data_IF_354756244430
#
_entry.id   IF_354756244430
#
_cell.length_a   1.000
_cell.length_b   1.000
_cell.length_c   1.000
_cell.angle_alpha   90.00
_cell.angle_beta   90.00
_cell.angle_gamma   90.00
#
_symmetry.space_group_name_H-M   'P 1'
#
loop_
_entity.id
_entity.type
_entity.pdbx_description
1 polymer ?
#
# COMPACT_ATOMS: atom_id res chain seq x y z
N UNK A 1 -2.50 16.67 -11.07
CA UNK A 1 -3.30 15.50 -10.98
C UNK A 1 -4.43 15.40 -10.43
N UNK A 2 -5.64 15.30 -10.94
CA UNK A 2 -6.87 15.25 -10.42
C UNK A 2 -7.57 13.97 -10.99
N UNK A 3 -7.84 13.07 -10.32
CA UNK A 3 -8.47 11.96 -10.83
C UNK A 3 -10.70 12.28 -10.63
N UNK A 4 -11.04 11.45 -11.47
CA UNK A 4 -12.62 11.95 -11.78
C UNK A 4 -12.74 10.39 -11.98
N UNK A 5 -14.06 10.44 -11.57
CA UNK A 5 -14.78 8.74 -11.58
C UNK A 5 -16.01 8.92 -12.73
N UNK A 6 -15.52 8.05 -13.60
CA UNK A 6 -16.02 8.00 -14.78
C UNK A 6 -16.93 6.42 -14.96
N UNK A 7 -18.15 6.43 -15.08
CA UNK A 7 -18.96 5.30 -14.95
C UNK A 7 -19.21 4.50 -16.71
N UNK A 8 -18.79 3.66 -17.30
CA UNK A 8 -18.78 2.94 -18.77
C UNK A 8 -19.85 2.09 -18.41
N UNK A 9 -21.24 2.52 -19.25
CA UNK A 9 -21.83 1.86 -19.19
C UNK A 9 -21.70 0.26 -20.14
N UNK A 10 -22.07 -1.02 -20.04
CA UNK A 10 -21.82 -2.11 -20.27
C UNK A 10 -23.61 -2.35 -20.65
N UNK A 11 -23.59 -2.88 -22.38
CA UNK A 11 -24.64 -3.33 -22.63
C UNK A 11 -25.09 -4.66 -22.12
N UNK A 12 -26.11 -4.81 -21.51
CA UNK A 12 -25.98 -6.24 -20.76
C UNK A 12 -25.52 -6.45 -19.57
N UNK A 13 -24.45 -5.33 -18.97
CA UNK A 13 -23.53 -5.61 -17.30
C UNK A 13 -23.95 -4.91 -16.38
N UNK A 14 -23.13 -4.87 -15.49
CA UNK A 14 -23.38 -3.71 -14.53
C UNK A 14 -22.03 -2.82 -14.87
N UNK A 15 -22.57 -1.45 -14.81
CA UNK A 15 -21.59 -0.18 -15.38
C UNK A 15 -20.18 -0.60 -14.25
N UNK A 16 -19.52 -0.28 -15.36
CA UNK A 16 -18.10 -0.81 -14.84
C UNK A 16 -16.87 1.22 -14.51
N UNK A 17 -17.07 0.84 -13.08
CA UNK A 17 -16.48 2.11 -12.54
C UNK A 17 -15.07 2.50 -13.01
N UNK A 18 -14.71 3.36 -14.19
CA UNK A 18 -13.15 4.02 -13.92
C UNK A 18 -12.64 4.75 -13.38
N UNK A 19 -11.56 5.41 -12.95
CA UNK A 19 -10.81 6.31 -12.55
C UNK A 19 -10.38 6.88 -13.55
N UNK A 20 -9.79 8.39 -13.90
CA UNK A 20 -9.24 8.67 -14.53
C UNK A 20 -8.64 10.03 -14.84
N UNK A 21 -7.31 10.52 -14.62
CA UNK A 21 -6.86 11.56 -14.62
C UNK A 21 -7.18 12.68 -15.53
N UNK A 22 -7.41 13.80 -14.98
CA UNK A 22 -7.85 14.89 -16.12
C UNK A 22 -6.79 15.42 -16.75
N UNK A 23 -5.65 15.08 -16.95
CA UNK A 23 -4.28 15.68 -17.24
C UNK A 23 -3.62 14.69 -17.64
N UNK A 24 -3.77 13.31 -17.63
CA UNK A 24 -2.58 12.42 -18.63
C UNK A 24 -3.10 10.99 -19.38
N UNK A 25 -4.55 11.34 -19.38
CA UNK A 25 -5.68 10.32 -20.10
C UNK A 25 -5.13 8.93 -19.91
N UNK A 26 -4.96 8.90 -18.29
CA UNK A 26 -4.45 7.78 -17.73
C UNK A 26 -6.03 7.14 -16.82
N UNK A 27 -5.87 5.79 -17.08
CA UNK A 27 -7.18 5.04 -16.22
C UNK A 27 -6.66 3.99 -15.28
N UNK A 28 -7.61 4.08 -14.33
CA UNK A 28 -7.43 3.54 -13.16
C UNK A 28 -8.26 2.34 -12.75
N UNK A 29 -7.95 1.35 -12.26
CA UNK A 29 -9.44 0.31 -12.14
C UNK A 29 -9.72 0.76 -10.50
N UNK A 30 -8.65 0.61 -9.41
CA UNK A 30 -8.87 1.23 -8.27
C UNK A 30 -7.57 2.12 -8.20
N UNK A 31 -7.56 3.25 -7.08
CA UNK A 31 -6.54 3.63 -6.25
C UNK A 31 -6.55 3.76 -4.61
N UNK A 32 -5.73 3.47 -4.10
CA UNK A 32 -6.07 3.46 -3.02
C UNK A 32 -4.35 3.91 -2.37
N UNK A 33 -4.92 4.45 -0.77
CA UNK A 33 -3.54 5.89 -0.32
C UNK A 33 -3.52 4.73 1.07
N UNK A 34 -2.38 4.95 1.22
CA UNK A 34 -1.46 3.98 2.65
C UNK A 34 -1.07 5.08 3.69
N UNK A 35 -1.03 5.17 4.85
CA UNK A 35 -0.38 5.88 5.84
C UNK A 35 0.19 5.22 6.75
N UNK A 36 1.86 5.91 6.72
CA UNK A 36 2.47 5.15 8.10
C UNK A 36 2.61 5.93 8.95
N UNK A 37 2.24 5.62 10.20
CA UNK A 37 2.47 6.92 11.07
C UNK A 37 3.71 7.69 11.63
N UNK A 38 3.90 8.47 12.00
CA UNK A 38 5.74 8.89 12.28
C UNK A 38 5.66 8.00 13.88
N UNK A 39 7.03 7.83 13.49
CA UNK A 39 7.47 6.78 14.61
C UNK A 39 9.02 7.56 15.31
N UNK A 40 8.82 7.54 16.75
CA UNK A 40 10.49 8.39 17.68
C UNK A 40 10.59 9.45 16.45
N UNK A 41 11.87 9.36 15.84
CA UNK A 41 12.33 10.39 15.20
C UNK A 41 11.73 10.27 13.51
N UNK A 42 11.19 9.20 13.61
CA UNK A 42 11.00 8.85 11.87
C UNK A 42 9.95 9.76 11.73
N UNK A 43 9.87 10.39 10.64
CA UNK A 43 8.33 11.28 9.56
C UNK A 43 7.49 10.14 9.19
N UNK A 44 6.55 10.63 9.44
CA UNK A 44 5.49 10.16 9.06
C UNK A 44 5.11 10.06 7.49
N UNK A 45 4.59 8.85 6.96
CA UNK A 45 4.63 8.41 5.66
C UNK A 45 2.59 8.66 5.15
N UNK A 46 2.54 9.34 3.78
CA UNK A 46 1.80 9.00 2.86
C UNK A 46 1.42 8.74 1.77
N UNK A 47 0.87 7.38 0.75
CA UNK A 47 1.22 7.35 -0.39
C UNK A 47 0.16 6.67 -0.91
N UNK A 48 -0.23 7.21 -2.38
CA UNK A 48 -1.09 7.03 -3.10
C UNK A 48 -0.35 5.72 -4.41
N UNK A 49 -1.59 4.82 -4.51
CA UNK A 49 -0.99 3.47 -5.39
C UNK A 49 -2.25 3.31 -6.77
N UNK A 50 -1.72 3.93 -7.78
CA UNK A 50 -3.02 3.64 -8.68
C UNK A 50 -2.84 1.68 -9.73
N UNK A 51 -3.59 0.73 -9.91
CA UNK A 51 -3.65 0.14 -10.58
C UNK A 51 -4.42 0.44 -11.94
N UNK A 52 -3.74 -0.11 -12.87
CA UNK A 52 -4.14 0.61 -14.26
C UNK A 52 -5.33 -0.31 -14.64
N UNK A 53 -5.85 0.73 -15.52
CA UNK A 53 -7.46 0.04 -16.10
C UNK A 53 -7.51 -0.93 -16.67
N UNK A 54 -7.05 -1.08 -17.99
CA UNK A 54 -6.01 -2.13 -18.63
C UNK A 54 -5.37 -3.19 -18.20
N UNK A 55 -5.74 -4.43 -18.19
CA UNK A 55 -4.52 -5.55 -18.08
C UNK A 55 -3.13 -5.37 -19.07
N UNK A 56 -2.41 -5.72 -19.14
CA UNK A 56 -1.06 -6.02 -19.97
C UNK A 56 -1.17 -7.38 -20.53
N UNK A 57 -1.75 -7.03 -21.84
CA UNK A 57 -1.89 -8.39 -22.92
C UNK A 57 -0.61 -8.96 -22.97
N UNK A 58 0.44 -8.34 -23.36
CA UNK A 58 1.55 -8.57 -23.60
C UNK A 58 2.67 -9.57 -22.75
N UNK A 59 1.90 -9.57 -21.37
CA UNK A 59 2.87 -10.28 -20.72
C UNK A 59 1.47 -11.57 -20.07
N UNK A 60 2.17 -13.10 -20.00
CA UNK A 60 1.64 -13.65 -19.25
C UNK A 60 0.81 -13.54 -18.35
N UNK A 61 -0.39 -14.01 -18.44
CA UNK A 61 -1.33 -13.89 -17.30
C UNK A 61 -1.88 -12.51 -17.33
N UNK A 62 -1.96 -11.74 -18.18
CA UNK A 62 -2.10 -10.17 -18.46
C UNK A 62 -2.25 -9.54 -17.36
N UNK A 63 -1.46 -9.05 -16.47
CA UNK A 63 -1.00 -8.72 -14.95
C UNK A 63 -1.05 -7.28 -15.50
N UNK A 64 -1.73 -6.74 -14.07
CA UNK A 64 -2.43 -4.83 -13.84
C UNK A 64 -1.04 -4.59 -13.89
N UNK A 65 -0.92 -3.13 -14.09
CA UNK A 65 0.58 -2.59 -13.59
C UNK A 65 -0.05 -1.16 -12.71
N UNK A 66 0.93 -1.53 -11.10
CA UNK A 66 0.83 -0.30 -10.27
C UNK A 66 1.63 0.55 -10.36
N UNK A 67 1.28 2.03 -9.73
CA UNK A 67 1.93 3.45 -10.34
C UNK A 67 1.80 3.70 -8.98
N UNK A 68 3.32 4.87 -8.51
CA UNK A 68 2.95 5.47 -7.50
C UNK A 68 2.37 6.71 -7.98
N UNK A 69 1.46 7.16 -7.78
CA UNK A 69 0.54 8.81 -8.14
C UNK A 69 1.07 9.76 -7.09
N UNK A 70 1.30 9.58 -6.16
CA UNK A 70 1.73 10.91 -5.10
C UNK A 70 2.36 9.97 -3.68
N UNK A 71 2.97 10.96 -3.29
CA UNK A 71 3.96 10.63 -1.78
C UNK A 71 3.74 11.86 -1.29
N UNK A 72 3.92 11.79 0.35
CA UNK A 72 4.60 13.25 1.38
C UNK A 72 5.15 12.30 2.35
N UNK A 73 5.92 12.73 2.63
CA UNK A 73 7.35 12.69 4.21
C UNK A 73 7.06 13.71 5.22
N UNK A 74 6.24 13.72 6.04
CA UNK A 74 6.38 14.95 7.16
C UNK A 74 6.38 14.24 8.43
N UNK A 75 7.23 15.03 9.26
CA UNK A 75 6.93 14.85 10.70
C UNK A 75 6.28 15.53 11.56
N UNK A 76 5.42 16.46 10.87
CA UNK A 76 4.02 17.50 11.11
C UNK A 76 3.20 16.84 11.17
N UNK A 77 2.13 16.42 12.03
CA UNK A 77 1.23 15.76 12.35
C UNK A 77 0.08 16.58 11.58
N UNK A 78 -0.01 18.04 11.16
CA UNK A 78 -1.29 18.68 10.81
C UNK A 78 -0.75 18.93 9.40
N UNK A 79 0.09 18.70 8.75
CA UNK A 79 0.53 18.71 7.48
C UNK A 79 0.37 17.10 6.98
N UNK A 80 0.98 16.24 7.71
CA UNK A 80 0.35 14.81 7.50
C UNK A 80 -1.26 14.32 7.23
N UNK A 81 -2.13 15.50 8.02
CA UNK A 81 -3.49 15.55 7.89
C UNK A 81 -4.05 16.17 6.83
N UNK A 82 -3.48 17.46 6.47
CA UNK A 82 -3.53 18.25 5.45
C UNK A 82 -3.62 17.64 4.17
N UNK A 83 -2.24 16.99 4.02
CA UNK A 83 -2.12 16.24 2.81
C UNK A 83 -2.88 14.78 2.48
N UNK A 84 -3.06 13.97 3.60
CA UNK A 84 -4.26 13.08 3.50
C UNK A 84 -5.60 13.49 3.22
N UNK A 85 -5.82 14.68 3.51
CA UNK A 85 -7.21 15.41 3.15
C UNK A 85 -7.33 15.29 1.23
N UNK A 86 -6.40 16.55 1.42
CA UNK A 86 -5.77 16.50 -0.38
C UNK A 86 -5.89 14.87 -0.64
N UNK A 87 -5.14 14.26 -1.05
CA UNK A 87 -5.27 13.17 -1.49
C UNK A 87 -6.68 12.08 -1.47
N UNK A 88 -7.28 12.55 -0.25
CA UNK A 88 -8.39 11.95 -0.56
C UNK A 88 -9.89 11.98 -1.45
N UNK A 89 -9.59 13.65 -1.54
CA UNK A 89 -9.79 14.68 -2.98
C UNK A 89 -9.58 14.00 -3.96
N UNK A 90 -8.26 14.27 -4.34
CA UNK A 90 -7.51 14.71 -5.64
C UNK A 90 -7.62 13.39 -5.93
N UNK A 91 -7.78 12.03 -5.54
CA UNK A 91 -7.81 10.75 -5.64
C UNK A 91 -9.08 10.11 -5.52
N UNK A 92 -10.11 10.99 -5.34
CA UNK A 92 -11.43 10.13 -4.83
C UNK A 92 -11.17 9.33 -3.79
N UNK A 93 -10.21 9.03 -2.74
CA UNK A 93 -10.58 7.97 -1.83
C UNK A 93 -11.48 7.83 -1.40
N UNK A 94 -11.83 6.52 -0.41
CA UNK A 94 -13.31 6.53 0.58
C UNK A 94 -12.57 6.37 2.01
N UNK A 95 -11.06 5.99 2.18
CA UNK A 95 -10.27 5.95 3.21
C UNK A 95 -9.01 5.64 2.92
N UNK A 96 -7.99 5.71 3.69
CA UNK A 96 -6.51 5.78 3.85
C UNK A 96 -6.01 4.43 4.51
N UNK A 97 -5.64 3.52 3.99
CA UNK A 97 -4.90 2.33 4.80
C UNK A 97 -3.91 2.47 5.67
N UNK A 98 -4.39 2.63 7.12
CA UNK A 98 -3.20 2.25 8.09
C UNK A 98 -3.46 1.82 9.50
N UNK A 99 -2.75 1.76 10.42
CA UNK A 99 -3.43 1.21 11.57
C UNK A 99 -3.99 2.17 12.64
N UNK A 100 -5.66 1.93 12.75
CA UNK A 100 -6.40 2.73 13.66
C UNK A 100 -5.90 2.74 14.45
N UNK A 101 -5.48 1.96 15.58
CA UNK A 101 -5.20 1.84 16.92
C UNK A 101 -3.71 2.34 17.55
N UNK A 102 -3.28 3.07 16.36
CA UNK A 102 -1.84 4.01 16.67
C UNK A 102 -2.31 5.13 17.57
N UNK A 103 -1.38 5.09 18.83
CA UNK A 103 -1.54 6.07 19.82
C UNK A 103 -1.58 7.37 19.26
N UNK A 104 -0.76 7.94 18.45
CA UNK A 104 -0.53 9.37 17.35
C UNK A 104 -1.82 9.41 16.61
N UNK A 105 -2.92 8.81 16.25
CA UNK A 105 -4.48 8.94 16.01
C UNK A 105 -5.16 9.75 16.70
N UNK A 106 -4.81 9.39 18.06
CA UNK A 106 -5.75 10.28 19.16
C UNK A 106 -5.12 11.49 19.32
N UNK A 107 -4.60 12.11 19.07
CA UNK A 107 -3.70 13.41 19.04
C UNK A 107 -4.38 14.14 17.31
N UNK A 108 -3.87 13.37 16.59
CA UNK A 108 -4.74 13.54 15.15
C UNK A 108 -6.39 14.21 15.13
N UNK A 109 -7.09 13.42 16.01
CA UNK A 109 -8.87 13.60 16.07
C UNK A 109 -9.04 14.54 16.52
N UNK A 110 -8.35 15.63 17.46
CA UNK A 110 -8.09 16.84 17.96
C UNK A 110 -8.36 17.47 16.80
N UNK A 111 -8.31 18.02 15.84
CA UNK A 111 -7.73 19.23 14.73
C UNK A 111 -8.54 19.51 13.49
N UNK A 112 -9.39 18.41 13.43
CA UNK A 112 -10.38 18.65 12.31
C UNK A 112 -11.25 17.46 11.87
N UNK A 113 -11.37 17.63 10.29
CA UNK A 113 -12.11 16.78 9.36
C UNK A 113 -11.12 15.32 9.66
N UNK A 114 -12.44 14.54 10.19
CA UNK A 114 -12.36 13.35 10.22
C UNK A 114 -12.18 12.28 8.67
N UNK A 115 -10.76 11.58 8.50
CA UNK A 115 -9.95 10.98 7.38
C UNK A 115 -10.60 9.67 7.82
N UNK A 116 -11.06 8.97 6.95
CA UNK A 116 -11.36 7.45 7.69
C UNK A 116 -10.47 6.61 7.25
N UNK A 117 -9.49 6.20 8.29
CA UNK A 117 -8.56 5.47 8.58
C UNK A 117 -8.96 3.74 8.51
N UNK A 118 -8.32 3.42 8.00
CA UNK A 118 -8.63 1.80 8.04
C UNK A 118 -7.68 1.19 8.02
N UNK A 119 -7.98 -0.18 8.75
CA UNK A 119 -6.86 -1.59 8.35
C UNK A 119 -7.07 -2.27 6.81
N UNK A 120 -5.97 -2.34 6.17
CA UNK A 120 -5.50 -3.48 5.11
C UNK A 120 -6.01 -4.80 5.16
N UNK A 121 -6.63 -5.50 4.11
CA UNK A 121 -6.84 -7.05 4.58
C UNK A 121 -5.45 -7.86 5.03
N UNK A 122 -5.77 -8.49 5.51
CA UNK A 122 -5.17 -9.97 6.36
C UNK A 122 -3.84 -9.49 6.94
N UNK A 123 -4.21 -8.00 7.74
CA UNK A 123 -3.02 -7.08 8.71
C UNK A 123 -2.07 -7.84 9.33
N UNK A 124 -2.27 -9.04 9.90
CA UNK A 124 -1.89 -10.20 10.38
C UNK A 124 -0.84 -10.61 9.87
N UNK A 125 -0.57 -10.79 8.53
CA UNK A 125 0.24 -11.52 7.96
C UNK A 125 0.93 -10.26 7.18
N UNK A 126 0.90 -9.05 7.12
CA UNK A 126 2.16 -8.42 6.79
C UNK A 126 2.82 -7.80 7.21
N UNK A 127 4.40 -8.75 7.17
CA UNK A 127 5.57 -7.80 7.28
C UNK A 127 6.63 -7.23 6.29
N UNK A 128 7.38 -7.77 6.38
CA UNK A 128 8.20 -6.72 5.59
C UNK A 128 8.89 -7.72 4.53
N UNK A 129 9.06 -9.46 4.94
CA UNK A 129 9.33 -10.37 4.22
C UNK A 129 8.34 -10.34 2.67
N UNK A 130 6.89 -10.75 3.51
CA UNK A 130 5.45 -10.16 2.51
C UNK A 130 5.87 -9.41 1.69
N UNK A 131 5.61 -7.56 2.25
CA UNK A 131 6.18 -6.70 1.28
C UNK A 131 7.69 -6.88 0.25
N UNK A 132 8.64 -7.66 0.64
CA UNK A 132 9.43 -7.78 0.20
C UNK A 132 9.52 -8.54 -1.21
N UNK A 133 8.73 -9.78 -0.85
CA UNK A 133 8.00 -11.04 -1.77
C UNK A 133 7.35 -10.15 -2.87
N UNK A 134 6.06 -9.22 -2.46
CA UNK A 134 5.29 -8.86 -3.36
C UNK A 134 6.42 -7.54 -4.55
N UNK A 135 7.47 -6.90 -3.89
CA UNK A 135 7.86 -5.67 -4.65
C UNK A 135 8.75 -6.86 -5.59
N UNK A 136 9.39 -7.84 -5.21
CA UNK A 136 10.45 -8.81 -5.72
C UNK A 136 9.57 -9.38 -7.67
N UNK A 137 8.19 -9.82 -6.68
CA UNK A 137 7.34 -10.07 -8.11
C UNK A 137 6.71 -9.30 -9.20
N UNK A 138 6.83 -8.05 -8.58
CA UNK A 138 6.13 -6.91 -9.32
C UNK A 138 7.56 -5.95 -10.19
N UNK A 139 8.66 -6.48 -9.52
CA UNK A 139 9.98 -6.19 -9.91
C UNK A 139 10.82 -6.74 -10.60
N UNK A 140 11.05 -7.74 -10.38
CA UNK A 140 12.47 -8.85 -11.19
C UNK A 140 11.24 -9.43 -12.41
N UNK A 141 12.18 -9.13 -13.60
CA UNK A 141 12.17 -9.87 -14.91
C UNK A 141 10.72 -9.53 -15.38
N UNK A 142 9.67 -9.01 -15.12
CA UNK A 142 8.91 -8.27 -15.68
C UNK A 142 8.32 -6.89 -14.89
N UNK A 143 8.64 -5.91 -15.11
CA UNK A 143 8.16 -4.60 -14.43
C UNK A 143 6.56 -4.17 -14.34
N UNK A 144 5.77 -4.57 -13.54
CA UNK A 144 4.55 -4.21 -13.01
C UNK A 144 4.15 -3.48 -12.02
N UNK A 145 5.19 -3.05 -11.48
CA UNK A 145 5.13 -1.75 -10.49
C UNK A 145 5.78 -0.79 -11.01
N UNK A 146 5.98 0.29 -11.13
CA UNK A 146 6.28 1.48 -11.40
C UNK A 146 6.56 2.91 -10.37
N UNK A 147 7.61 2.73 -9.97
CA UNK A 147 7.82 3.90 -8.81
C UNK A 147 8.08 5.30 -9.28
N UNK A 148 8.42 5.68 -10.64
CA UNK A 148 8.27 6.83 -11.57
C UNK A 148 9.70 7.93 -10.48
N UNK A 149 9.44 9.16 -9.62
CA UNK A 149 10.34 10.08 -8.91
C UNK A 149 10.52 9.86 -7.54
N UNK A 150 9.46 8.14 -7.42
CA UNK A 150 9.48 7.92 -5.88
C UNK A 150 10.22 7.78 -5.08
N UNK A 151 10.16 8.39 -4.03
CA UNK A 151 11.37 8.26 -2.91
C UNK A 151 11.28 6.72 -2.41
N UNK A 152 10.46 5.61 -2.45
CA UNK A 152 10.24 4.57 -2.22
C UNK A 152 11.45 3.00 -2.14
N UNK A 153 12.18 3.65 -3.67
CA UNK A 153 12.94 3.12 -4.24
C UNK A 153 13.67 2.79 -2.97
N UNK A 154 14.42 4.49 -2.65
CA UNK A 154 15.44 4.22 -1.51
C UNK A 154 15.49 3.75 0.09
N UNK A 155 14.25 3.74 0.15
CA UNK A 155 13.79 3.16 1.27
C UNK A 155 14.03 1.76 1.09
N UNK A 156 13.27 1.26 0.12
CA UNK A 156 13.66 -0.57 -0.22
C UNK A 156 14.99 -1.06 -0.04
N UNK A 157 16.13 -0.18 -1.05
CA UNK A 157 17.17 -0.77 -1.13
C UNK A 157 17.94 -0.69 0.58
N UNK A 158 17.65 0.28 1.37
CA UNK A 158 18.11 0.31 2.78
C UNK A 158 17.59 -1.15 3.40
N UNK A 159 16.74 -1.61 2.95
CA UNK A 159 15.71 -2.85 3.90
C UNK A 159 16.24 -4.29 3.71
N UNK A 160 17.28 -3.93 2.37
CA UNK A 160 17.10 -5.62 2.17
C UNK A 160 18.31 -6.58 2.66
N UNK A 161 19.27 -6.08 3.71
CA UNK A 161 20.39 -6.36 4.37
C UNK A 161 20.08 -7.23 5.66
N UNK A 162 19.74 -6.19 6.86
CA UNK A 162 19.73 -6.63 7.73
C UNK A 162 18.81 -7.00 9.18
N UNK A 163 18.02 -6.24 8.51
CA UNK A 163 16.51 -5.84 9.41
C UNK A 163 15.27 -6.62 9.49
N UNK A 164 14.81 -7.28 8.09
CA UNK A 164 13.45 -7.88 8.40
C UNK A 164 12.98 -8.42 9.52
N UNK A 165 14.31 -9.57 10.16
CA UNK A 165 14.08 -10.50 11.08
C UNK A 165 13.50 -9.75 12.46
N UNK A 166 13.68 -8.60 12.88
CA UNK A 166 14.22 -7.69 14.54
C UNK A 166 12.98 -6.84 14.42
N UNK A 167 12.78 -5.85 13.57
CA UNK A 167 11.84 -4.66 13.47
C UNK A 167 10.45 -4.93 13.23
N UNK A 168 9.39 -4.04 13.43
CA UNK A 168 8.09 -3.99 13.42
C UNK A 168 7.62 -3.49 12.47
N UNK A 169 7.09 -3.44 11.25
CA UNK A 169 6.99 -3.11 10.23
C UNK A 169 6.52 -1.58 10.38
N UNK A 170 5.26 -1.04 11.64
CA UNK A 170 5.62 0.49 11.88
C UNK A 170 6.50 1.02 12.38
N UNK A 171 7.79 0.53 12.96
CA UNK A 171 8.64 1.17 13.26
C UNK A 171 9.38 2.16 11.33
N UNK A 172 9.03 1.70 9.91
CA UNK A 172 9.19 2.22 9.43
C UNK A 172 7.83 2.95 8.84
N UNK A 173 7.77 3.85 8.54
CA UNK A 173 6.32 4.85 7.97
C UNK A 173 6.11 4.64 6.57
N UNK A 174 7.29 4.59 6.06
CA UNK A 174 7.46 4.75 4.39
C UNK A 174 6.97 2.84 4.06
N UNK A 175 7.10 2.06 4.57
CA UNK A 175 7.32 0.61 4.38
C UNK A 175 5.26 0.37 5.10
N UNK A 176 5.43 0.97 6.10
CA UNK A 176 3.62 0.21 6.11
C UNK A 176 2.95 1.13 5.10
N UNK A 177 3.17 2.74 4.64
CA UNK A 177 2.26 2.82 3.74
C UNK A 177 2.29 2.12 2.73
N UNK A 178 3.13 1.89 2.09
CA UNK A 178 3.42 1.56 0.69
C UNK A 178 3.26 -0.19 1.10
N UNK A 179 3.53 -0.50 1.73
CA UNK A 179 3.09 -2.41 1.96
C UNK A 179 1.83 -2.82 2.67
N UNK A 180 0.96 -1.73 3.10
CA UNK A 180 -0.66 -1.91 3.65
C UNK A 180 -1.34 -1.58 1.94
N UNK A 181 -0.62 -1.05 1.16
CA UNK A 181 -1.21 -0.57 0.03
C UNK A 181 -1.45 -1.67 -0.90
N UNK A 182 0.37 -1.79 -1.13
CA UNK A 182 0.43 -2.76 -2.32
C UNK A 182 -0.27 -4.31 -1.83
N UNK A 183 -0.32 -4.88 -0.51
CA UNK A 183 -0.66 -5.76 0.22
C UNK A 183 -1.97 -5.70 -0.26
N UNK A 184 -3.17 -4.75 -0.48
CA UNK A 184 -4.24 -4.42 0.30
C UNK A 184 -4.68 -5.15 -1.65
N UNK A 185 -3.79 -4.30 -2.88
CA UNK A 185 -4.13 -4.77 -3.95
C UNK A 185 -4.10 -5.54 -4.33
N UNK A 186 -2.84 -6.13 -4.05
CA UNK A 186 -2.37 -7.74 -4.11
C UNK A 186 -3.42 -9.19 -3.90
N UNK A 187 -3.45 -8.75 -2.28
CA UNK A 187 -4.40 -9.98 -1.64
C UNK A 187 -5.92 -9.82 -2.41
N UNK A 188 -6.36 -8.53 -1.91
CA UNK A 188 -7.95 -8.42 -1.92
C UNK A 188 -8.21 -8.68 -3.87
N UNK A 189 -7.42 -8.32 -4.47
CA UNK A 189 -7.92 -8.21 -5.97
C UNK A 189 -7.60 -9.49 -6.76
N UNK A 190 -7.18 -10.53 -6.12
CA UNK A 190 -7.23 -12.08 -6.48
C UNK A 190 -8.15 -12.56 -6.28
N UNK A 191 -8.91 -12.44 -6.94
CA UNK A 191 -9.88 -14.48 -6.88
C UNK A 191 -9.36 -15.50 -7.29
N UNK A 192 -9.10 -15.89 -6.98
CA UNK A 192 -8.44 -17.34 -6.77
C UNK A 192 -7.67 -17.70 -8.09
N UNK A 193 -7.60 -17.28 -9.33
CA UNK A 193 -6.80 -17.78 -10.70
C UNK A 193 -5.77 -17.33 -11.05
N UNK A 194 -4.51 -16.59 -10.46
CA UNK A 194 -3.30 -16.49 -10.65
C UNK A 194 -2.40 -16.78 -9.33
N UNK A 195 -2.93 -18.02 -8.36
CA UNK A 195 -2.00 -18.93 -7.58
C UNK A 195 -0.87 -18.41 -7.07
N UNK A 196 -1.02 -17.33 -7.06
CA UNK A 196 0.34 -16.23 -5.95
C UNK A 196 -0.01 -17.07 -4.44
N UNK A 197 0.62 -18.04 -3.78
CA UNK A 197 0.64 -18.43 -2.35
C UNK A 197 2.20 -17.63 -1.94
N UNK A 198 2.17 -16.75 -1.28
CA UNK A 198 3.49 -16.48 -0.46
C UNK A 198 4.33 -17.68 -0.22
N UNK A 199 5.39 -17.66 0.07
CA UNK A 199 6.08 -18.40 0.12
C UNK A 199 6.11 -18.87 1.81
N UNK A 200 5.03 -19.61 2.81
CA UNK A 200 4.84 -19.65 4.02
C UNK A 200 6.16 -20.05 4.62
N UNK A 201 6.89 -21.23 3.52
CA UNK A 201 8.37 -21.86 4.65
C UNK A 201 8.86 -21.70 4.95
N UNK A 202 9.25 -19.75 5.15
CA UNK A 202 10.41 -18.87 5.76
C UNK A 202 9.42 -18.15 6.43
N UNK A 203 8.12 -18.15 6.90
CA UNK A 203 7.61 -17.61 7.43
C UNK A 203 7.31 -18.44 9.20
N UNK A 204 7.76 -19.56 8.76
CA UNK A 204 7.96 -20.96 10.64
C UNK A 204 9.05 -20.98 11.30
N UNK A 205 9.87 -19.86 11.06
CA UNK A 205 11.47 -20.38 11.86
C UNK A 205 11.07 -19.19 13.30
N UNK A 206 10.10 -19.24 13.73
CA UNK A 206 9.83 -18.38 15.20
C UNK A 206 8.82 -19.11 15.87
N UNK A 207 8.54 -20.03 16.16
CA UNK A 207 7.54 -20.44 17.75
C UNK A 207 8.05 -21.77 17.83
N UNK A 208 9.22 -22.12 18.27
CA UNK A 208 9.68 -23.27 19.27
C UNK A 208 10.52 -22.41 20.15
N UNK A 209 10.04 -21.44 20.96
CA UNK A 209 10.58 -20.95 22.20
C UNK A 209 10.38 -22.48 22.80
N UNK A 210 11.30 -23.14 23.61
CA UNK A 210 11.49 -24.14 24.73
C UNK A 210 10.63 -24.11 26.00
N UNK A 211 9.82 -25.54 25.39
CA UNK A 211 9.29 -25.62 26.47
C UNK A 211 10.48 -26.71 27.05
N UNK A 212 11.41 -26.54 27.52
CA UNK A 212 12.18 -27.95 29.00
C UNK A 212 12.63 -26.73 30.28
N UNK A 213 11.50 -27.02 31.02
CA UNK A 213 11.39 -26.75 32.15
C UNK A 213 12.66 -26.70 32.69
N UNK A 214 13.64 -25.92 33.68
CA UNK A 214 14.33 -26.14 35.19
C UNK A 214 13.01 -27.03 35.76
N UNK A 215 13.79 -28.21 36.43
CA UNK A 215 13.27 -28.35 37.82
C UNK A 215 14.19 -30.18 38.15
#
# INVERSE_FOLDING_TARGET
MKIKKQLIKVRGGNDIKKLVDSDSDMAFRRILGGLGWPYAERPGFVVVLGEDFGPDHSLQHSPRHYRILAEHETSDLEELQRICHKFREDFCLRSILGNPENPVREIWKREGVKISVVLPCDLEKIDLNLIAQLVRRNTEGRKTLHFGDSKIPGYLTRFVADRIESESLEQFPPMTAFGFVLAEIELRGHSSLAGFRPDRSKLAIGNRMKSRRRF
#
